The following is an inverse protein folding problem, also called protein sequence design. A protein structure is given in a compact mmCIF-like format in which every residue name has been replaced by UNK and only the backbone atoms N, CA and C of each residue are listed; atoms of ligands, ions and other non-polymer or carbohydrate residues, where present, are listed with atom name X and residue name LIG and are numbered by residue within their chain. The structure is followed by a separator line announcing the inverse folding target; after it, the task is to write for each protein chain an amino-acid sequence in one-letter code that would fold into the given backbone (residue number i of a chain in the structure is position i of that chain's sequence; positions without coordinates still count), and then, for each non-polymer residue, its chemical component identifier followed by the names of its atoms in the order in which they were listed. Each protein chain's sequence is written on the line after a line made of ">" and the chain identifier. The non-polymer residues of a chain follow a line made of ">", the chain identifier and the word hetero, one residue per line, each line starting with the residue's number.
data_IF_528064854998
#
_entry.id   IF_528064854998
#
_cell.length_a   1.000
_cell.length_b   1.000
_cell.length_c   1.000
_cell.angle_alpha   90.00
_cell.angle_beta   90.00
_cell.angle_gamma   90.00
#
_symmetry.space_group_name_H-M   'P 1'
#
loop_
_entity.id
_entity.type
_entity.pdbx_description
1 polymer ?
#
# COMPACT_ATOMS: atom_id res chain seq x y z
N UNK A 1 5.53 -5.26 -3.99
CA UNK A 1 6.03 -4.33 -5.12
C UNK A 1 7.24 -3.49 -5.17
N UNK A 2 7.87 -3.50 -6.27
CA UNK A 2 9.36 -2.99 -6.70
C UNK A 2 8.99 -1.69 -7.15
N UNK A 3 10.26 -1.11 -7.09
CA UNK A 3 10.05 0.39 -7.66
C UNK A 3 9.89 0.47 -8.95
N UNK A 4 9.40 1.58 -9.73
CA UNK A 4 8.24 1.32 -11.24
C UNK A 4 7.35 0.74 -11.18
N UNK A 5 6.90 -0.27 -10.52
CA UNK A 5 5.67 -0.65 -10.70
C UNK A 5 4.41 -0.14 -9.72
N UNK A 6 3.48 -0.66 -10.59
CA UNK A 6 2.04 0.01 -9.97
C UNK A 6 1.18 -1.10 -9.76
N UNK A 7 0.25 -0.35 -9.03
CA UNK A 7 -1.08 -1.43 -8.20
C UNK A 7 -2.29 -0.75 -8.61
N UNK A 8 -3.00 -0.63 -9.73
CA UNK A 8 -4.32 0.40 -9.94
C UNK A 8 -5.28 -0.71 -9.65
N UNK A 9 -6.54 0.51 -9.57
CA UNK A 9 -8.17 -0.18 -9.73
C UNK A 9 -8.47 -0.49 -10.26
N UNK A 10 -9.72 -1.12 -10.79
CA UNK A 10 -10.40 -2.41 -11.75
C UNK A 10 -10.63 -1.27 -12.77
N UNK A 11 -11.06 0.05 -12.66
CA UNK A 11 -11.17 0.76 -13.62
C UNK A 11 -10.15 1.40 -13.94
N UNK A 12 -9.00 1.66 -13.45
CA UNK A 12 -7.63 1.90 -13.85
C UNK A 12 -7.85 3.52 -13.66
N UNK A 13 -8.65 4.15 -12.70
CA UNK A 13 -8.21 5.97 -12.83
C UNK A 13 -7.31 5.82 -11.26
N UNK A 14 -7.06 5.16 -10.46
CA UNK A 14 -6.75 4.75 -9.02
C UNK A 14 -5.40 3.93 -9.22
N UNK A 15 -4.04 5.00 -8.77
CA UNK A 15 -3.02 4.16 -8.63
C UNK A 15 -2.09 3.71 -7.50
N UNK A 16 -1.90 3.26 -7.00
CA UNK A 16 -1.07 2.83 -5.98
C UNK A 16 0.56 2.56 -6.72
N UNK A 17 1.49 3.83 -6.77
CA UNK A 17 2.44 4.03 -7.26
C UNK A 17 4.06 3.81 -6.40
N UNK A 18 4.65 3.05 -6.62
CA UNK A 18 6.27 2.96 -5.90
C UNK A 18 7.58 3.73 -6.79
N UNK A 19 7.66 4.52 -6.55
CA UNK A 19 8.43 5.56 -7.42
C UNK A 19 10.29 5.34 -7.27
N UNK A 20 10.79 4.80 -8.00
CA UNK A 20 12.61 4.63 -7.82
C UNK A 20 12.82 5.24 -6.83
N UNK A 21 12.65 6.80 -6.05
CA UNK A 21 13.13 7.19 -5.35
C UNK A 21 12.49 6.76 -3.92
N UNK A 22 11.94 5.81 -3.82
CA UNK A 22 11.18 4.93 -2.64
C UNK A 22 10.07 5.93 -2.25
N UNK A 23 9.42 6.70 -2.88
CA UNK A 23 8.09 7.35 -2.45
C UNK A 23 6.98 6.37 -2.92
N UNK A 24 5.92 6.54 -2.02
CA UNK A 24 4.67 5.86 -2.40
C UNK A 24 3.54 6.67 -2.71
N UNK A 25 2.95 6.92 -3.74
CA UNK A 25 1.98 7.23 -4.09
C UNK A 25 0.41 6.86 -4.27
N UNK A 26 -0.67 7.80 -3.70
CA UNK A 26 -1.89 7.26 -4.33
C UNK A 26 -2.29 8.30 -5.17
N UNK A 27 -2.66 8.32 -6.24
CA UNK A 27 -3.43 8.90 -7.07
C UNK A 27 -4.64 8.67 -8.30
N UNK A 28 -5.20 9.66 -8.77
CA UNK A 28 -5.88 10.28 -9.26
C UNK A 28 -5.10 9.99 -11.36
N UNK A 29 -4.71 8.66 -11.47
CA UNK A 29 -4.17 9.12 -12.88
C UNK A 29 -4.69 10.01 -14.11
N UNK A 30 -5.86 10.06 -14.00
CA UNK A 30 -6.41 11.15 -15.21
C UNK A 30 -6.57 12.48 -14.85
N UNK A 31 -6.82 12.96 -13.45
CA UNK A 31 -6.91 14.16 -12.89
C UNK A 31 -5.43 14.21 -12.82
N UNK A 32 -4.51 13.62 -12.18
CA UNK A 32 -3.13 13.76 -11.82
C UNK A 32 -2.64 14.56 -10.61
N UNK A 33 -3.84 13.86 -9.52
CA UNK A 33 -4.23 14.48 -8.41
C UNK A 33 -3.41 13.29 -7.47
N UNK A 34 -2.69 13.95 -6.52
CA UNK A 34 -1.96 13.16 -5.75
C UNK A 34 -2.56 12.69 -4.33
N UNK A 35 -3.08 12.31 -3.80
CA UNK A 35 -4.46 12.06 -2.71
C UNK A 35 -3.17 12.04 -1.48
N UNK A 36 -2.53 10.84 -1.32
CA UNK A 36 -1.59 10.78 -0.45
C UNK A 36 -0.22 10.68 -1.28
N UNK A 37 0.76 10.80 -0.09
CA UNK A 37 2.30 10.32 -0.16
C UNK A 37 3.04 9.72 1.18
N UNK A 38 4.16 8.63 1.08
CA UNK A 38 5.09 8.20 2.06
C UNK A 38 5.54 9.18 2.82
N UNK A 39 6.25 10.69 1.97
CA UNK A 39 7.52 11.00 1.72
C UNK A 39 8.82 10.26 2.90
N UNK A 40 8.97 9.63 2.16
CA UNK A 40 10.05 8.38 1.77
C UNK A 40 10.67 8.57 0.69
N UNK A 41 10.50 9.49 -0.32
CA UNK A 41 11.46 9.70 -1.52
C UNK A 41 13.11 10.15 -1.42
N UNK A 42 13.29 10.56 0.08
CA UNK A 42 14.78 10.41 0.33
C UNK A 42 15.65 9.13 0.23
N UNK A 43 15.13 7.75 0.19
CA UNK A 43 15.43 6.50 0.28
C UNK A 43 15.89 5.65 -0.86
N UNK A 44 15.47 6.50 -1.98
CA UNK A 44 15.77 5.82 -3.35
C UNK A 44 17.35 5.28 -3.59
N UNK A 45 18.66 5.83 -2.70
CA UNK A 45 19.87 5.73 -3.10
C UNK A 45 20.36 4.16 -2.65
N UNK A 46 19.34 3.57 -1.71
CA UNK A 46 19.22 2.38 -1.42
C UNK A 46 18.37 1.44 -2.08
N UNK A 47 17.57 1.77 -2.95
CA UNK A 47 16.27 1.11 -3.30
C UNK A 47 15.66 0.69 -2.00
N UNK A 48 14.61 0.08 -2.34
CA UNK A 48 13.62 -0.25 -1.65
C UNK A 48 12.44 -1.45 -2.13
N UNK A 49 11.60 -2.05 -1.26
CA UNK A 49 10.36 -2.69 -1.70
C UNK A 49 8.97 -2.75 -0.41
N UNK A 50 7.88 -2.60 -1.40
CA UNK A 50 7.24 -2.95 -0.25
C UNK A 50 6.39 -4.40 -0.50
N UNK A 51 6.45 -4.24 0.90
CA UNK A 51 5.58 -5.53 0.92
C UNK A 51 4.38 -5.70 1.93
N UNK A 52 3.23 -6.12 1.99
CA UNK A 52 2.27 -6.38 2.84
C UNK A 52 3.15 -7.98 3.61
N UNK A 53 2.99 -7.87 4.50
CA UNK A 53 3.59 -9.08 6.18
C UNK A 53 2.10 -10.04 6.14
N UNK A 54 2.41 -11.13 6.45
CA UNK A 54 1.63 -12.27 7.19
C UNK A 54 1.11 -11.79 7.94
N UNK A 55 1.67 -10.74 8.98
CA UNK A 55 0.43 -10.27 10.12
C UNK A 55 -0.22 -8.85 10.12
N UNK A 56 -0.42 -8.56 8.74
CA UNK A 56 -1.53 -7.78 7.99
C UNK A 56 -0.99 -6.18 7.56
N UNK A 57 0.62 -5.91 8.27
CA UNK A 57 1.55 -4.87 8.02
C UNK A 57 1.85 -4.52 6.81
N UNK A 58 1.80 -3.15 6.47
CA UNK A 58 2.39 -3.01 4.81
C UNK A 58 3.75 -2.17 5.10
N UNK A 59 4.83 -2.94 4.74
CA UNK A 59 6.32 -2.39 5.22
C UNK A 59 6.77 -2.07 3.94
N UNK A 60 7.18 -0.39 3.64
CA UNK A 60 8.64 -0.32 2.74
C UNK A 60 10.06 -0.40 3.29
N UNK A 61 10.66 -1.31 2.95
CA UNK A 61 11.96 -1.54 3.42
C UNK A 61 12.79 -1.28 2.36
N UNK A 62 14.17 -0.86 2.71
CA UNK A 62 15.39 -0.72 1.93
C UNK A 62 16.06 -2.04 1.61
N UNK A 63 16.43 -2.39 0.39
CA UNK A 63 17.01 -3.69 0.11
C UNK A 63 17.94 -4.60 1.23
N UNK A 64 18.71 -3.75 2.01
CA UNK A 64 19.26 -3.97 2.92
C UNK A 64 18.44 -5.08 4.28
N UNK A 65 17.42 -4.77 4.20
CA UNK A 65 16.26 -5.37 5.03
C UNK A 65 15.71 -4.55 6.11
N UNK A 66 16.10 -2.79 6.16
CA UNK A 66 15.98 -2.03 7.52
C UNK A 66 14.78 -1.34 6.96
N UNK A 67 14.07 -1.16 7.81
CA UNK A 67 12.52 -0.39 7.61
C UNK A 67 12.82 1.17 7.34
N UNK A 68 12.07 1.28 6.05
CA UNK A 68 11.95 2.94 5.90
C UNK A 68 10.28 3.50 6.58
N UNK A 69 9.05 2.88 6.30
CA UNK A 69 8.40 3.09 6.54
C UNK A 69 7.05 2.11 6.54
N UNK A 70 5.88 1.99 7.38
CA UNK A 70 4.78 1.25 7.91
C UNK A 70 3.87 1.53 7.69
N UNK A 71 2.67 1.10 7.49
CA UNK A 71 1.14 1.19 7.45
C UNK A 71 1.06 0.10 8.84
N UNK A 72 0.81 0.36 9.79
CA UNK A 72 -0.07 -0.20 11.25
C UNK A 72 -1.13 -0.78 10.87
N UNK A 73 -1.73 -1.42 10.27
CA UNK A 73 -3.31 -1.87 10.84
C UNK A 73 -3.31 -2.89 11.33
N UNK A 74 -3.37 -2.56 12.85
CA UNK A 74 -3.23 -3.89 13.89
C UNK A 74 -4.30 -4.72 13.50
N UNK A 75 -4.23 -5.70 13.68
CA UNK A 75 -5.64 -6.51 13.53
C UNK A 75 -5.90 -7.02 15.08
N UNK A 76 -7.59 -6.67 15.19
CA UNK A 76 -8.47 -6.81 16.14
C UNK A 76 -9.69 -7.65 15.96
N UNK A 77 -9.54 -8.63 15.50
CA UNK A 77 -9.29 -9.82 16.85
C UNK A 77 -8.06 -10.56 16.32
N UNK A 78 -7.71 -11.41 17.20
CA UNK A 78 -6.53 -12.13 17.01
C UNK A 78 -7.14 -13.85 16.49
N UNK A 79 -6.51 -14.15 15.10
CA UNK A 79 -5.18 -14.37 15.20
C UNK A 79 -5.00 -13.67 13.74
N UNK A 80 -3.40 -12.79 14.04
CA UNK A 80 -3.56 -12.27 13.10
C UNK A 80 -2.62 -12.44 11.94
N UNK A 81 -2.29 -13.77 11.46
CA UNK A 81 -1.91 -14.53 10.53
C UNK A 81 -3.10 -15.15 9.41
N UNK A 82 -3.68 -14.20 8.52
CA UNK A 82 -4.27 -14.14 7.33
C UNK A 82 -4.22 -13.79 5.81
N UNK A 83 -4.97 -14.61 5.14
CA UNK A 83 -4.69 -14.03 4.06
C UNK A 83 -5.17 -12.62 3.66
N UNK A 84 -3.89 -11.97 3.27
CA UNK A 84 -4.76 -10.47 3.28
C UNK A 84 -4.45 -10.19 1.72
N UNK A 85 -5.21 -9.14 1.47
CA UNK A 85 -4.85 -8.46 -0.08
C UNK A 85 -5.06 -6.83 0.05
N UNK A 86 -3.63 -5.98 -0.59
CA UNK A 86 -3.94 -4.79 -0.84
C UNK A 86 -4.23 -4.62 -1.78
N UNK A 87 -5.65 -3.92 -2.30
CA UNK A 87 -6.01 -3.27 -3.10
C UNK A 87 -6.76 -2.16 -3.17
N UNK A 88 -6.95 -1.39 -4.32
CA UNK A 88 -7.46 -0.41 -4.62
C UNK A 88 -9.18 -0.45 -5.08
N UNK A 89 -10.01 0.12 -4.65
CA UNK A 89 -11.55 -0.02 -5.07
C UNK A 89 -11.77 1.32 -6.05
N UNK A 90 -12.72 1.14 -7.37
CA UNK A 90 -13.09 1.92 -8.32
C UNK A 90 -13.49 3.39 -7.82
N UNK A 91 -13.65 3.45 -6.43
CA UNK A 91 -13.75 5.01 -5.51
C UNK A 91 -12.36 5.56 -5.11
N UNK A 92 -11.45 4.87 -5.31
CA UNK A 92 -9.95 5.25 -5.30
C UNK A 92 -9.91 4.83 -3.25
N UNK A 93 -10.58 3.99 -2.73
CA UNK A 93 -9.72 4.13 -1.38
C UNK A 93 -8.89 3.05 -1.85
N UNK A 94 -7.84 2.90 -0.97
CA UNK A 94 -6.76 1.94 -0.27
C UNK A 94 -7.10 1.11 0.37
N UNK A 95 -7.55 -0.06 0.21
CA UNK A 95 -7.69 -1.32 1.40
C UNK A 95 -7.32 -2.11 1.50
N UNK A 96 -6.64 -2.49 2.32
CA UNK A 96 -7.07 -4.39 2.94
C UNK A 96 -7.44 -4.63 3.15
N UNK A 97 -8.13 -6.05 1.88
CA UNK A 97 -9.19 -7.07 2.19
C UNK A 97 -8.44 -8.13 3.28
N UNK A 98 -8.92 -8.58 4.13
CA UNK A 98 -8.78 -9.78 5.31
C UNK A 98 -9.93 -10.97 4.98
N UNK A 99 -9.67 -11.87 4.31
CA UNK A 99 -10.65 -12.97 5.14
C UNK A 99 -10.58 -14.14 6.00
N UNK A 100 -11.51 -13.54 7.27
CA UNK A 100 -11.81 -14.76 7.99
C UNK A 100 -13.72 -14.68 7.93
N UNK A 101 -14.17 -16.03 7.08
CA UNK A 101 -15.36 -16.88 6.96
C UNK A 101 -16.53 -15.58 7.18
N UNK A 102 -16.05 -14.43 5.53
CA UNK A 102 -17.12 -13.35 5.63
C UNK A 102 -15.56 -12.18 5.50
N UNK A 103 -15.28 -11.39 4.71
CA UNK A 103 -14.47 -10.34 4.26
C UNK A 103 -14.48 -9.38 5.09
N UNK A 104 -13.11 -9.09 5.81
CA UNK A 104 -13.42 -7.73 6.41
C UNK A 104 -12.41 -6.59 6.26
N UNK A 105 -12.88 -5.55 5.31
CA UNK A 105 -12.09 -4.66 4.92
C UNK A 105 -11.70 -3.72 5.92
N UNK A 106 -10.45 -3.10 5.40
CA UNK A 106 -9.83 -1.39 6.31
C UNK A 106 -9.50 -0.79 5.07
N UNK A 107 -10.01 0.13 5.27
CA UNK A 107 -9.86 1.32 4.72
C UNK A 107 -8.56 1.78 5.45
N UNK A 108 -7.55 2.09 4.27
CA UNK A 108 -6.08 3.01 4.69
C UNK A 108 -6.21 3.80 4.73
N UNK A 109 -6.52 4.43 3.35
CA UNK A 109 -6.73 6.18 2.88
C UNK A 109 -7.97 5.96 1.87
N UNK A 110 -8.78 7.10 2.16
CA UNK A 110 -9.77 7.67 1.49
C UNK A 110 -9.67 8.73 0.35
N UNK A 111 -9.82 9.05 -0.17
CA UNK A 111 -9.42 9.85 -1.72
C UNK A 111 -11.14 10.99 -1.40
N UNK A 112 -11.65 10.84 -0.36
CA UNK A 112 -12.78 11.73 -0.44
C UNK A 112 -13.75 11.44 0.75
#
# INVERSE_FOLDING_TARGET
>A
MDPGTVKASPNKLYELILLNNCEIQLVDVKKKISYWNSNTGNYGQYGCKLRLQTDGNIVLYQRNGDQIYTINKYCSPSPCELPSILTIQDDGNLVLYRSLSGSIDFVIYRTH
#
